data_IF_213399018943
#
_entry.id   IF_213399018943
#
_cell.length_a   1.000
_cell.length_b   1.000
_cell.length_c   1.000
_cell.angle_alpha   90.00
_cell.angle_beta   90.00
_cell.angle_gamma   90.00
#
_symmetry.space_group_name_H-M   'P 1'
#
loop_
_entity.id
_entity.type
_entity.pdbx_description
1 polymer ?
#
# COMPACT_ATOMS: atom_id res chain seq x y z
N UNK A 1 31.85 -8.35 -13.53
CA UNK A 1 30.62 -10.01 -13.62
C UNK A 1 29.34 -9.74 -12.72
N UNK A 2 29.26 -9.60 -11.49
CA UNK A 2 28.33 -9.10 -10.32
C UNK A 2 27.58 -7.86 -11.03
N UNK A 3 28.17 -6.71 -11.30
CA UNK A 3 26.94 -5.69 -11.69
C UNK A 3 26.12 -5.45 -12.95
N UNK A 4 26.52 -6.51 -14.08
CA UNK A 4 25.63 -7.23 -15.08
C UNK A 4 24.55 -8.11 -14.80
N UNK A 5 24.90 -8.61 -13.75
CA UNK A 5 23.20 -9.46 -13.25
C UNK A 5 22.56 -9.16 -12.31
N UNK A 6 22.55 -8.07 -11.82
CA UNK A 6 21.94 -7.43 -10.59
C UNK A 6 21.01 -6.79 -11.63
N UNK A 7 20.91 -5.82 -12.53
CA UNK A 7 20.34 -5.36 -13.45
C UNK A 7 19.15 -6.31 -14.30
N UNK A 8 19.36 -7.17 -14.22
CA UNK A 8 18.09 -8.07 -15.04
C UNK A 8 17.26 -8.66 -14.30
N UNK A 9 17.54 -8.63 -12.72
CA UNK A 9 16.11 -8.53 -11.89
C UNK A 9 15.22 -7.32 -11.34
N UNK A 10 15.51 -6.29 -12.02
CA UNK A 10 14.76 -5.04 -11.69
C UNK A 10 13.17 -5.19 -12.26
N UNK A 11 12.20 -4.85 -11.57
CA UNK A 11 10.96 -5.18 -12.09
C UNK A 11 10.40 -3.21 -12.15
N UNK A 12 10.77 -2.68 -11.35
CA UNK A 12 10.76 -1.17 -11.46
C UNK A 12 11.72 -0.13 -10.88
N UNK A 13 12.24 0.42 -11.67
CA UNK A 13 13.65 1.26 -11.53
C UNK A 13 12.70 2.31 -10.68
N UNK A 14 13.71 3.17 -9.83
CA UNK A 14 12.96 4.14 -9.47
C UNK A 14 12.70 5.37 -9.81
N UNK A 15 13.26 5.69 -10.93
CA UNK A 15 12.26 6.53 -11.92
C UNK A 15 10.88 6.03 -12.03
N UNK A 16 10.86 4.86 -13.07
CA UNK A 16 9.81 4.21 -12.72
C UNK A 16 8.55 4.62 -11.80
N UNK A 17 8.77 4.42 -10.37
CA UNK A 17 8.41 4.02 -9.57
C UNK A 17 7.79 5.74 -9.07
N UNK A 18 9.03 6.54 -9.07
CA UNK A 18 8.81 8.29 -8.84
C UNK A 18 7.50 8.53 -9.69
N UNK A 19 8.02 8.56 -11.19
CA UNK A 19 6.31 8.46 -12.07
C UNK A 19 5.40 8.28 -11.79
N UNK A 20 4.97 6.55 -11.63
CA UNK A 20 4.01 6.00 -11.28
C UNK A 20 2.82 6.93 -9.96
N UNK A 21 4.13 6.89 -8.70
CA UNK A 21 3.38 7.78 -7.40
C UNK A 21 2.92 9.00 -7.98
N UNK A 22 3.72 10.23 -9.13
CA UNK A 22 3.05 11.30 -9.45
C UNK A 22 1.99 10.95 -9.77
N UNK A 23 1.59 10.13 -10.99
CA UNK A 23 0.32 9.67 -11.93
C UNK A 23 -0.74 9.32 -10.81
N UNK A 24 -0.69 8.80 -9.53
CA UNK A 24 -1.16 8.27 -9.03
C UNK A 24 -2.33 9.39 -7.75
N UNK A 25 -0.84 10.22 -7.53
CA UNK A 25 -1.15 11.31 -6.71
C UNK A 25 -2.36 12.36 -7.23
N UNK A 26 -2.17 12.36 -9.07
CA UNK A 26 -2.70 13.25 -9.98
C UNK A 26 -4.27 12.58 -9.60
N UNK A 27 -4.29 11.53 -9.76
CA UNK A 27 -5.28 10.97 -10.01
C UNK A 27 -6.34 10.89 -8.93
N UNK A 28 -5.86 10.48 -7.37
CA UNK A 28 -6.25 10.59 -6.56
C UNK A 28 -6.83 11.85 -5.81
N UNK A 29 -5.44 13.16 -6.33
CA UNK A 29 -5.92 14.73 -6.24
C UNK A 29 -7.59 14.97 -6.96
N UNK A 30 -7.70 14.51 -8.23
CA UNK A 30 -8.51 14.69 -9.12
C UNK A 30 -9.91 14.00 -8.87
N UNK A 31 -9.89 12.73 -8.22
CA UNK A 31 -11.44 11.67 -7.66
C UNK A 31 -11.40 12.63 -6.74
N UNK A 32 -11.14 13.41 -5.55
CA UNK A 32 -11.39 13.77 -4.37
C UNK A 32 -11.36 15.62 -4.28
N UNK A 33 -11.44 16.27 -5.20
CA UNK A 33 -11.12 17.96 -4.86
C UNK A 33 -12.05 18.34 -4.91
N UNK A 34 -13.45 18.00 -5.12
CA UNK A 34 -14.60 18.27 -4.99
C UNK A 34 -14.84 17.88 -3.79
N UNK A 35 -14.91 16.69 -3.14
CA UNK A 35 -15.08 16.17 -1.85
C UNK A 35 -15.30 17.37 -0.45
N UNK A 36 -16.24 17.52 0.12
CA UNK A 36 -16.80 18.42 0.96
C UNK A 36 -16.11 17.78 2.91
N UNK A 37 -15.77 16.04 2.57
CA UNK A 37 -15.47 15.82 3.62
C UNK A 37 -14.29 15.56 3.80
N UNK A 38 -13.79 15.50 5.17
CA UNK A 38 -12.07 15.36 5.23
C UNK A 38 -11.54 14.08 4.55
N UNK A 39 -10.48 14.12 4.52
CA UNK A 39 -9.50 13.09 3.82
C UNK A 39 -8.22 12.28 4.47
N UNK A 40 -8.71 11.28 4.51
CA UNK A 40 -7.17 10.54 5.58
C UNK A 40 -6.58 9.63 5.10
N UNK A 41 -5.75 9.46 5.49
CA UNK A 41 -4.37 8.30 4.53
C UNK A 41 -4.34 7.11 5.70
N UNK A 42 -4.50 5.99 5.45
CA UNK A 42 -4.22 5.03 6.85
C UNK A 42 -3.08 4.19 5.95
N UNK A 43 -2.05 4.02 6.24
CA UNK A 43 -0.81 3.21 6.01
C UNK A 43 -0.54 1.37 6.52
N UNK A 44 -0.81 0.64 6.47
CA UNK A 44 -0.05 -0.36 6.52
C UNK A 44 0.98 -0.89 7.16
N UNK A 45 1.48 -0.90 8.51
CA UNK A 45 3.28 -1.31 8.76
C UNK A 45 3.48 -2.92 8.30
N UNK A 46 4.92 -2.88 7.83
CA UNK A 46 6.02 -1.49 7.63
C UNK A 46 6.18 -1.32 6.12
N UNK A 47 5.97 -2.16 5.33
CA UNK A 47 6.21 -2.08 3.66
C UNK A 47 5.68 -1.21 2.83
N UNK A 48 4.58 -0.53 3.67
CA UNK A 48 3.92 0.77 2.70
C UNK A 48 4.64 2.44 3.61
N UNK A 49 5.21 2.45 4.01
CA UNK A 49 5.97 3.25 4.39
C UNK A 49 6.60 3.93 3.69
N UNK A 50 7.42 3.68 2.76
CA UNK A 50 8.24 4.41 1.64
C UNK A 50 7.35 5.11 0.60
N UNK A 51 5.83 4.10 0.06
CA UNK A 51 5.11 4.45 -0.94
C UNK A 51 4.22 5.45 0.06
N UNK A 52 3.70 5.35 0.76
CA UNK A 52 2.79 6.51 1.75
C UNK A 52 3.52 7.57 1.58
N UNK A 53 5.21 7.76 2.08
CA UNK A 53 5.72 9.06 2.44
C UNK A 53 5.55 10.11 0.52
N UNK A 54 5.88 9.19 -0.25
CA UNK A 54 6.28 9.79 -1.62
C UNK A 54 4.99 10.02 -2.29
N UNK A 55 3.58 9.16 -2.06
CA UNK A 55 2.50 9.01 -2.86
C UNK A 55 1.37 10.42 -1.67
N UNK A 56 1.64 10.47 -0.02
CA UNK A 56 1.21 11.63 0.16
C UNK A 56 1.50 12.91 -0.28
N UNK A 57 3.11 13.14 -0.62
CA UNK A 57 3.28 14.14 -1.28
C UNK A 57 3.28 14.62 -2.52
N UNK A 58 2.93 13.55 -3.37
CA UNK A 58 2.33 13.93 -4.88
C UNK A 58 0.81 14.45 -4.99
N UNK A 59 -0.23 13.85 -3.57
CA UNK A 59 -1.84 14.25 -3.61
C UNK A 59 -1.21 15.73 -3.36
N UNK A 60 -2.46 16.87 -3.66
CA UNK A 60 -2.55 17.94 -3.57
C UNK A 60 -3.84 18.40 -2.83
N UNK A 61 -4.06 17.82 -2.25
CA UNK A 61 -5.48 18.07 -0.99
C UNK A 61 -4.94 18.02 0.61
N UNK A 62 -5.18 18.64 1.22
CA UNK A 62 -5.11 18.82 2.73
C UNK A 62 -5.71 17.07 3.09
N UNK A 63 -4.42 16.42 4.01
CA UNK A 63 -4.88 15.65 4.43
C UNK A 63 -4.16 14.86 5.83
N UNK A 64 -4.86 14.57 6.42
CA UNK A 64 -3.99 13.49 7.77
C UNK A 64 -3.72 12.05 7.36
N UNK A 65 -2.65 11.69 7.98
CA UNK A 65 -2.13 10.26 7.56
C UNK A 65 -1.88 9.60 9.00
N UNK A 66 -2.18 8.42 9.17
CA UNK A 66 -1.53 7.29 10.04
C UNK A 66 -1.42 5.80 9.89
N UNK A 67 -0.90 5.28 10.61
CA UNK A 67 -0.50 3.82 10.58
C UNK A 67 -1.26 2.63 11.07
N UNK A 68 -1.61 1.80 10.56
CA UNK A 68 -2.04 -0.06 11.43
C UNK A 68 -1.19 -0.54 11.21
N UNK A 69 -0.98 -1.66 12.30
CA UNK A 69 -0.51 -2.81 11.96
C UNK A 69 -1.06 -3.92 12.40
N UNK A 70 -0.84 -5.17 11.37
CA UNK A 70 -1.51 -6.50 11.54
C UNK A 70 -0.83 -7.59 11.67
N UNK A 71 -1.12 -8.14 12.40
CA UNK A 71 -0.13 -9.34 12.52
C UNK A 71 -1.35 -10.66 12.36
N UNK A 72 -0.81 -11.66 11.53
CA UNK A 72 -0.90 -13.10 11.77
C UNK A 72 -0.62 -13.97 12.32
N UNK A 73 -1.31 -14.76 13.19
CA UNK A 73 -0.58 -15.62 14.06
C UNK A 73 -1.11 -17.05 13.62
N UNK A 74 -0.20 -17.47 12.78
CA UNK A 74 0.19 -18.54 11.86
C UNK A 74 -0.57 -19.62 12.43
N UNK A 75 0.13 -20.14 14.12
CA UNK A 75 -0.21 -21.38 14.70
C UNK A 75 -1.82 -21.49 15.06
N UNK A 76 -2.65 -20.17 15.21
CA UNK A 76 -3.67 -20.02 15.44
C UNK A 76 -4.96 -19.50 14.47
N UNK A 77 -4.23 -19.08 13.43
CA UNK A 77 -5.40 -18.42 12.29
C UNK A 77 -5.93 -17.05 12.45
N UNK A 78 -4.98 -16.51 13.73
CA UNK A 78 -5.55 -15.71 14.11
C UNK A 78 -4.95 -14.28 13.78
N UNK A 79 -5.72 -13.40 12.95
CA UNK A 79 -5.62 -12.23 12.53
C UNK A 79 -5.79 -10.90 13.96
N UNK A 80 -4.81 -10.49 14.66
CA UNK A 80 -4.75 -9.15 15.39
C UNK A 80 -4.41 -7.95 15.12
N UNK A 81 -4.49 -7.20 15.16
CA UNK A 81 -4.30 -5.46 15.22
C UNK A 81 -3.56 -5.26 16.45
N UNK A 82 -2.15 -5.27 15.89
CA UNK A 82 -1.34 -4.72 17.08
C UNK A 82 -0.30 -3.29 17.28
N UNK A 83 -0.80 -2.34 16.21
CA UNK A 83 -1.12 -1.26 16.17
C UNK A 83 -2.57 -0.34 15.59
N UNK A 84 -3.43 0.10 16.67
CA UNK A 84 -4.46 0.74 15.76
C UNK A 84 -4.33 2.12 15.38
N UNK A 85 -5.43 3.29 14.99
CA UNK A 85 -4.86 4.10 14.32
C UNK A 85 -5.55 5.01 15.67
N UNK A 86 -4.44 6.02 15.81
CA UNK A 86 -4.86 7.50 16.79
C UNK A 86 -5.73 8.71 16.22
N UNK A 87 -5.80 8.62 14.72
CA UNK A 87 -6.62 10.09 14.08
C UNK A 87 -7.92 9.17 14.19
N UNK A 88 -9.25 10.41 14.37
CA UNK A 88 -10.02 9.86 14.13
C UNK A 88 -10.84 10.36 12.76
N UNK A 89 -11.47 9.37 12.19
CA UNK A 89 -11.67 8.86 10.23
C UNK A 89 -13.29 8.99 10.37
N UNK A 90 -14.04 9.45 11.66
CA UNK A 90 -15.86 9.18 11.32
C UNK A 90 -15.97 10.34 10.24
N UNK A 91 -17.01 9.84 9.17
CA UNK A 91 -17.52 10.70 8.07
C UNK A 91 -16.36 10.76 7.45
N UNK A 92 -14.97 10.64 7.40
CA UNK A 92 -13.88 10.80 6.26
C UNK A 92 -14.15 10.05 4.80
N UNK A 93 -13.59 11.15 3.90
CA UNK A 93 -12.88 9.75 3.18
C UNK A 93 -11.76 9.20 3.32
N UNK A 94 -11.47 7.90 3.14
CA UNK A 94 -10.38 6.79 3.58
C UNK A 94 -9.72 6.84 2.75
N UNK A 95 -8.56 6.93 2.27
CA UNK A 95 -7.49 5.70 1.32
C UNK A 95 -6.68 4.83 2.51
N UNK A 96 -6.83 3.83 1.74
CA UNK A 96 -5.79 2.91 2.40
C UNK A 96 -4.48 2.18 1.70
N UNK A 97 -3.54 2.43 2.23
CA UNK A 97 -2.14 2.75 1.14
C UNK A 97 -1.33 1.18 1.65
N UNK A 98 -1.06 0.25 1.00
CA UNK A 98 -0.55 -0.85 0.99
C UNK A 98 0.55 -0.88 -0.04
N UNK A 99 1.73 -1.20 0.50
CA UNK A 99 2.94 -1.89 -0.91
C UNK A 99 2.52 -2.95 -1.56
N UNK A 100 2.35 -3.95 -1.09
CA UNK A 100 1.67 -4.77 -2.17
C UNK A 100 0.11 -5.89 -1.82
N UNK A 101 -0.33 -5.88 -2.85
CA UNK A 101 -2.17 -7.27 -2.46
C UNK A 101 -2.20 -8.23 -3.21
N UNK A 102 -2.15 -8.90 -2.60
CA UNK A 102 -2.39 -10.40 -3.13
C UNK A 102 -3.81 -11.42 -3.45
N UNK A 103 -3.71 -11.65 -1.92
CA UNK A 103 -4.86 -12.59 -1.78
C UNK A 103 -5.93 -11.55 -1.21
N UNK A 104 -5.74 -10.39 -0.61
CA UNK A 104 -6.62 -9.13 -0.12
C UNK A 104 -7.46 -9.62 1.28
N UNK A 105 -6.44 -10.96 1.70
CA UNK A 105 -7.27 -11.17 2.88
C UNK A 105 -6.75 -10.41 4.71
N UNK A 106 -5.75 -9.34 4.36
CA UNK A 106 -4.92 -8.82 5.44
C UNK A 106 -5.76 -7.52 5.20
N UNK A 107 -6.01 -6.92 3.93
CA UNK A 107 -6.50 -6.03 3.46
C UNK A 107 -7.92 -6.03 3.83
N UNK A 108 -8.44 -7.18 3.68
CA UNK A 108 -10.15 -6.75 3.96
C UNK A 108 -10.22 -6.79 5.77
N UNK A 109 -9.65 -7.46 6.75
CA UNK A 109 -9.67 -7.43 7.87
C UNK A 109 -9.78 -6.16 8.05
N UNK A 110 -8.45 -5.40 7.73
CA UNK A 110 -8.58 -3.72 8.00
C UNK A 110 -9.54 -3.34 7.36
N UNK A 111 -10.29 -3.66 6.60
CA UNK A 111 -11.39 -2.51 6.35
C UNK A 111 -12.63 -2.83 7.04
N UNK A 112 -12.75 -3.87 7.61
CA UNK A 112 -13.70 -4.55 8.48
C UNK A 112 -13.29 -3.92 10.22
N UNK A 113 -12.18 -3.95 10.17
CA UNK A 113 -12.26 -3.06 11.49
C UNK A 113 -11.94 -1.79 11.33
N UNK A 114 -11.87 -0.60 10.49
CA UNK A 114 -11.84 0.61 9.92
C UNK A 114 -13.14 1.12 9.82
N UNK A 115 -13.85 -0.01 9.07
CA UNK A 115 -15.76 0.97 9.47
C UNK A 115 -16.36 0.84 10.88
N UNK A 116 -15.70 0.14 11.92
CA UNK A 116 -16.30 0.36 13.15
C UNK A 116 -16.01 1.93 13.28
N UNK A 117 -15.33 2.53 12.98
CA UNK A 117 -14.67 4.38 13.14
C UNK A 117 -15.89 4.95 12.19
N UNK A 118 -17.21 4.09 11.46
CA UNK A 118 -17.63 5.18 10.42
C UNK A 118 -17.35 6.05 9.81
N UNK A 119 -16.23 5.64 9.08
CA UNK A 119 -16.13 6.63 7.41
C UNK A 119 -17.13 6.80 6.91
N UNK A 120 -17.07 8.18 5.92
CA UNK A 120 -17.93 7.77 4.77
C UNK A 120 -17.54 7.37 3.33
N UNK A 121 -16.37 7.16 3.44
CA UNK A 121 -15.77 5.84 2.30
C UNK A 121 -14.68 4.80 2.61
N UNK A 122 -14.09 3.99 2.60
CA UNK A 122 -12.76 3.45 2.47
C UNK A 122 -12.61 3.05 0.54
N UNK A 123 -11.04 3.89 0.50
CA UNK A 123 -10.53 3.01 -1.01
C UNK A 123 -9.32 2.83 -0.56
N UNK A 124 -8.54 2.18 -2.09
CA UNK A 124 -7.86 0.95 -1.51
C UNK A 124 -6.56 1.78 -2.99
N UNK A 125 -4.90 1.96 -2.33
CA UNK A 125 -3.90 1.96 -2.68
C UNK A 125 -3.16 0.95 -2.88
N UNK A 126 -2.75 0.10 -3.79
CA UNK A 126 -1.72 -0.58 -3.77
C UNK A 126 -0.49 -0.05 -4.60
N UNK A 127 0.82 -0.13 -4.56
CA UNK A 127 1.93 -0.71 -5.23
C UNK A 127 1.96 -1.49 -6.14
N UNK A 128 2.01 -2.48 -5.36
CA UNK A 128 1.63 -3.78 -5.93
C UNK A 128 0.46 -3.96 -6.05
N UNK A 129 0.22 -4.66 -7.12
CA UNK A 129 -1.02 -6.05 -6.90
C UNK A 129 -1.05 -7.26 -7.83
N UNK A 130 -1.33 -8.40 -7.63
CA UNK A 130 -2.04 -9.60 -8.14
C UNK A 130 -3.43 -9.47 -8.26
N UNK A 131 -4.35 -9.29 -9.33
CA UNK A 131 -5.52 -9.23 -10.05
C UNK A 131 -5.98 -10.56 -9.77
N UNK A 132 -4.82 -11.80 -10.38
CA UNK A 132 -5.67 -13.05 -10.22
C UNK A 132 -5.05 -13.91 -9.13
N UNK A 133 -4.82 -13.19 -7.70
CA UNK A 133 -4.79 -14.20 -6.56
C UNK A 133 -5.69 -13.59 -5.44
N UNK A 134 -6.20 -12.32 -5.96
CA UNK A 134 -7.19 -12.07 -5.39
C UNK A 134 -8.42 -12.77 -5.00
N UNK A 135 -8.65 -13.19 -3.87
CA UNK A 135 -9.75 -14.34 -3.29
C UNK A 135 -10.77 -13.35 -2.67
N UNK A 136 -10.95 -12.12 -2.42
CA UNK A 136 -11.98 -11.07 -1.98
C UNK A 136 -12.59 -10.35 -3.13
N UNK A 137 -13.51 -9.18 -3.14
CA UNK A 137 -13.63 -8.46 -3.63
C UNK A 137 -13.05 -7.16 -3.11
N UNK A 138 -11.96 -6.07 -3.75
CA UNK A 138 -11.65 -5.06 -2.58
C UNK A 138 -12.17 -3.83 -3.52
N UNK A 139 -12.07 -2.91 -3.00
CA UNK A 139 -12.23 -1.28 -3.47
C UNK A 139 -10.78 -1.31 -3.83
N UNK A 140 -9.98 -1.92 -4.43
CA UNK A 140 -8.83 -1.88 -5.10
C UNK A 140 -9.14 -0.37 -6.37
N UNK A 141 -9.14 0.49 -5.64
CA UNK A 141 -9.42 1.58 -7.21
C UNK A 141 -7.93 2.27 -7.84
N UNK A 142 -7.14 2.11 -7.06
CA UNK A 142 -5.49 2.73 -7.13
C UNK A 142 -4.48 1.26 -7.33
N UNK A 143 -3.88 0.91 -8.46
CA UNK A 143 -2.76 0.32 -8.83
C UNK A 143 -1.73 1.10 -9.26
N UNK A 144 -0.33 1.16 -8.50
CA UNK A 144 0.67 1.46 -9.57
C UNK A 144 0.82 0.60 -10.22
N UNK A 145 1.63 -0.78 -9.90
CA UNK A 145 1.60 -1.74 -11.08
C UNK A 145 1.09 -3.32 -10.58
N UNK A 146 0.86 -4.13 -11.84
CA UNK A 146 0.66 -4.95 -12.09
C UNK A 146 1.31 -6.20 -12.13
N UNK A 147 1.38 -7.64 -11.20
CA UNK A 147 2.42 -8.42 -11.06
C UNK A 147 2.07 -9.88 -10.86
N UNK A 148 2.93 -10.61 -11.20
CA UNK A 148 2.31 -11.99 -11.83
C UNK A 148 3.74 -12.44 -10.55
N UNK A 149 4.91 -12.02 -10.17
CA UNK A 149 5.52 -12.76 -8.72
C UNK A 149 5.42 -13.00 -7.64
N UNK A 150 5.99 -13.94 -6.89
CA UNK A 150 5.11 -13.89 -5.78
C UNK A 150 6.48 -13.37 -4.51
N UNK A 151 7.78 -13.41 -5.19
CA UNK A 151 8.59 -13.16 -4.16
C UNK A 151 9.54 -11.63 -4.89
N UNK A 152 9.31 -10.72 -4.40
CA UNK A 152 9.85 -9.36 -4.58
C UNK A 152 10.44 -8.21 -3.69
N UNK A 153 11.18 -7.84 -4.00
CA UNK A 153 11.78 -6.86 -2.52
C UNK A 153 12.23 -5.70 -3.25
N UNK A 154 12.77 -4.50 -2.21
CA UNK A 154 12.79 -3.34 -2.10
C UNK A 154 11.42 -1.72 -2.20
N UNK A 155 12.28 -1.03 -2.11
CA UNK A 155 11.00 0.08 -1.84
C UNK A 155 9.69 -0.35 -0.74
N UNK A 156 10.01 -0.69 0.49
CA UNK A 156 9.66 -0.72 1.42
C UNK A 156 9.55 -2.63 1.63
N UNK A 157 9.04 -3.40 0.54
CA UNK A 157 9.15 -4.75 0.36
C UNK A 157 10.82 -5.65 1.15
N UNK A 158 10.39 -6.17 1.56
CA UNK A 158 11.27 -7.05 2.78
C UNK A 158 11.58 -8.70 2.00
N UNK A 159 12.56 -9.09 2.79
CA UNK A 159 12.69 -10.80 2.77
C UNK A 159 13.65 -10.71 4.13
N UNK A 160 13.01 -10.97 5.24
CA UNK A 160 13.63 -11.22 6.13
C UNK A 160 13.99 -10.14 6.66
N UNK A 161 13.57 -8.89 6.61
CA UNK A 161 13.46 -7.54 7.32
C UNK A 161 14.56 -6.73 6.39
N UNK A 162 15.24 -7.34 5.31
CA UNK A 162 16.50 -7.01 4.41
C UNK A 162 15.61 -6.57 3.34
N UNK A 163 16.29 -5.59 2.64
CA UNK A 163 16.06 -5.09 1.43
C UNK A 163 15.10 -3.96 1.25
N UNK A 164 14.02 -3.64 2.36
CA UNK A 164 13.66 -2.33 2.21
C UNK A 164 13.49 -0.94 1.56
N UNK A 165 15.42 -0.67 2.41
CA UNK A 165 15.86 0.46 1.79
C UNK A 165 16.35 1.14 0.67
N UNK A 166 16.10 -0.17 -0.79
CA UNK A 166 16.45 -0.34 -2.56
C UNK A 166 15.46 1.04 -2.38
N UNK A 167 15.74 1.57 -3.39
CA UNK A 167 14.80 2.72 -4.23
C UNK A 167 13.99 2.32 -5.17
N UNK A 168 14.14 1.08 -5.67
CA UNK A 168 13.64 -0.02 -6.86
C UNK A 168 13.25 -1.56 -6.37
N UNK A 169 12.29 -2.14 -7.24
CA UNK A 169 11.78 -3.44 -7.37
C UNK A 169 12.73 -4.26 -7.53
N UNK A 170 12.97 -5.50 -7.13
CA UNK A 170 13.45 -6.61 -7.96
C UNK A 170 12.92 -7.51 -7.39
N UNK A 171 13.13 -8.65 -8.70
CA UNK A 171 12.27 -9.92 -7.89
C UNK A 171 13.71 -10.67 -6.91
N UNK A 172 13.27 -11.31 -6.27
CA UNK A 172 14.60 -12.30 -5.34
C UNK A 172 14.65 -13.77 -6.03
N UNK A 173 15.54 -13.60 -6.35
CA UNK A 173 16.47 -15.27 -6.73
C UNK A 173 16.71 -16.13 -5.27
N UNK A 174 16.32 -16.77 -6.11
CA UNK A 174 16.60 -18.34 -4.77
C UNK A 174 17.71 -18.49 -4.54
#
# INVERSE_FOLDING_TARGET
>A
MQDNQEKNDILFTEQQIAKRVVELGQQITQDYQDSTRPFSVIAMLKGSTYFLADLTRAIKLPLKFDFMAISQVKSANIVQVTRDIEIDIAGNDVLVVEEIVRSGLTTHYMFEHLEKFNPASINLVAMLANPDQLMINLPLNYIGFEIDYTRVVGYGLDYQEQYRNLSYIKKLRE
#
